data_IF_781831387539
#
_entry.id   IF_781831387539
#
_cell.length_a   1.000
_cell.length_b   1.000
_cell.length_c   1.000
_cell.angle_alpha   90.00
_cell.angle_beta   90.00
_cell.angle_gamma   90.00
#
_symmetry.space_group_name_H-M   'P 1'
#
loop_
_entity.id
_entity.type
_entity.pdbx_description
1 polymer ?
#
# COMPACT_ATOMS: atom_id res chain seq x y z
N UNK A 1 -11.95 -1.94 3.06
CA UNK A 1 -13.02 -2.29 4.41
C UNK A 1 -14.44 -2.59 3.95
N UNK A 2 -14.68 -2.89 2.94
CA UNK A 2 -16.47 -3.56 3.13
C UNK A 2 -15.90 -5.19 3.16
N UNK A 3 -15.05 -5.80 2.52
CA UNK A 3 -14.94 -7.31 3.33
C UNK A 3 -13.68 -7.32 4.11
N UNK A 4 -13.65 -6.73 4.92
CA UNK A 4 -12.95 -6.91 6.06
C UNK A 4 -13.17 -7.87 7.34
N UNK A 5 -14.76 -7.53 7.82
CA UNK A 5 -15.30 -8.38 8.37
C UNK A 5 -15.61 -9.89 7.73
N UNK A 6 -15.47 -9.76 6.57
CA UNK A 6 -15.78 -11.36 5.78
C UNK A 6 -14.45 -12.23 5.88
N UNK A 7 -13.42 -11.52 5.67
CA UNK A 7 -12.15 -12.75 5.56
C UNK A 7 -11.52 -12.01 6.88
N UNK A 8 -11.84 -11.31 7.88
CA UNK A 8 -10.45 -11.52 9.20
C UNK A 8 -11.89 -11.71 10.12
N UNK A 9 -11.01 -11.34 11.39
CA UNK A 9 -12.11 -11.34 12.69
C UNK A 9 -12.03 -9.90 13.71
N UNK A 10 -11.25 -9.07 12.46
CA UNK A 10 -11.42 -7.87 12.67
C UNK A 10 -12.33 -6.80 12.33
N UNK A 11 -13.23 -6.20 13.08
CA UNK A 11 -14.36 -5.04 12.61
C UNK A 11 -13.48 -3.99 11.99
N UNK A 12 -14.06 -3.15 11.22
CA UNK A 12 -13.56 -2.14 10.35
C UNK A 12 -13.63 -0.89 11.75
N UNK A 13 -13.91 -1.10 12.59
CA UNK A 13 -14.36 0.27 13.66
C UNK A 13 -12.83 0.08 14.39
N UNK A 14 -12.34 -1.15 15.28
CA UNK A 14 -10.92 -1.69 15.33
C UNK A 14 -9.79 -1.40 14.50
N UNK A 15 -10.09 -1.38 13.10
CA UNK A 15 -8.71 -0.83 12.29
C UNK A 15 -8.94 0.84 12.43
N UNK A 16 -9.89 1.31 12.32
CA UNK A 16 -9.63 2.11 12.03
C UNK A 16 -9.14 3.17 13.59
N UNK A 17 -9.35 2.52 14.68
CA UNK A 17 -9.07 2.78 15.80
C UNK A 17 -7.33 3.05 15.87
N UNK A 18 -6.84 2.16 15.59
CA UNK A 18 -5.65 2.08 15.24
C UNK A 18 -4.85 3.30 14.58
N UNK A 19 -5.51 4.13 14.13
CA UNK A 19 -4.59 5.37 13.30
C UNK A 19 -5.00 6.60 14.08
N UNK A 20 -4.08 7.68 14.32
CA UNK A 20 -3.97 8.76 14.57
C UNK A 20 -5.30 9.62 14.14
N UNK A 21 -5.76 9.10 12.35
CA UNK A 21 -6.69 10.53 11.62
C UNK A 21 -6.85 9.55 10.82
N UNK A 22 -8.28 9.34 10.55
CA UNK A 22 -8.75 8.78 9.91
C UNK A 22 -10.10 9.69 9.04
N UNK A 23 -9.38 9.52 7.59
CA UNK A 23 -10.63 10.49 6.55
C UNK A 23 -11.59 9.49 6.16
N UNK A 24 -12.72 10.48 5.50
CA UNK A 24 -13.80 10.29 4.78
C UNK A 24 -13.34 10.14 3.08
N UNK A 25 -13.48 8.82 2.27
CA UNK A 25 -13.00 8.87 1.00
C UNK A 25 -13.76 9.84 0.02
N UNK A 26 -14.46 10.15 0.69
CA UNK A 26 -15.08 11.69 -0.35
C UNK A 26 -14.54 12.77 -0.05
N UNK A 27 -13.54 12.94 1.35
CA UNK A 27 -13.60 14.35 1.47
C UNK A 27 -12.12 14.78 0.85
N UNK A 28 -12.07 15.09 -0.39
CA UNK A 28 -10.98 15.67 -1.34
C UNK A 28 -10.27 16.76 -0.63
N UNK A 29 -10.69 17.68 0.09
CA UNK A 29 -10.35 18.52 1.07
C UNK A 29 -9.50 18.07 2.35
N UNK A 30 -9.14 17.00 2.73
CA UNK A 30 -8.40 16.65 3.73
C UNK A 30 -7.17 17.04 3.34
N UNK A 31 -6.13 17.28 5.03
CA UNK A 31 -4.82 18.13 4.68
C UNK A 31 -4.15 17.33 4.36
N UNK A 32 -4.21 15.34 3.54
CA UNK A 32 -3.18 14.82 3.09
C UNK A 32 -3.54 15.24 1.52
N UNK A 33 -4.67 16.16 1.22
CA UNK A 33 -5.00 16.44 -0.38
C UNK A 33 -3.94 17.44 -0.36
N UNK A 34 -2.99 18.27 -0.07
CA UNK A 34 -2.12 19.54 -0.07
C UNK A 34 -0.59 18.97 -0.08
N UNK A 35 0.21 19.42 -0.77
CA UNK A 35 1.74 18.79 -0.89
C UNK A 35 1.98 19.51 0.48
N UNK A 36 1.39 20.46 0.88
CA UNK A 36 2.03 21.09 2.25
C UNK A 36 2.18 20.24 3.03
N UNK A 37 0.87 19.44 3.50
CA UNK A 37 1.06 19.00 4.70
C UNK A 37 2.30 17.46 4.75
N UNK A 38 3.21 17.39 5.56
CA UNK A 38 4.24 16.35 5.76
C UNK A 38 3.62 15.08 6.03
N UNK A 39 4.62 14.38 5.26
CA UNK A 39 4.13 13.03 5.17
C UNK A 39 5.33 12.31 4.81
N UNK A 40 5.66 10.91 5.64
CA UNK A 40 6.66 10.11 5.06
C UNK A 40 6.41 9.58 3.44
N UNK A 41 5.38 9.24 3.35
CA UNK A 41 4.88 8.73 1.95
C UNK A 41 3.54 8.13 2.56
N UNK A 42 3.39 7.01 1.26
CA UNK A 42 1.94 6.66 1.27
C UNK A 42 1.86 5.10 0.58
N UNK A 43 1.39 3.97 1.76
CA UNK A 43 1.23 2.92 1.78
C UNK A 43 0.15 2.72 1.33
N UNK A 44 -0.28 1.85 0.43
CA UNK A 44 -1.62 1.60 -0.36
C UNK A 44 -2.13 0.14 -0.40
N UNK A 45 -2.83 -0.62 0.93
CA UNK A 45 -2.48 -1.77 1.19
C UNK A 45 -4.09 -2.05 2.29
N UNK A 46 -4.24 -2.89 1.14
CA UNK A 46 -4.57 -3.28 -0.36
C UNK A 46 -4.60 -2.49 -1.41
N UNK A 47 -3.93 -2.58 -2.53
CA UNK A 47 -4.01 -1.63 -3.84
C UNK A 47 -5.38 -1.91 -4.98
N UNK A 48 -6.27 -1.96 -4.98
CA UNK A 48 -7.33 -2.45 -5.52
C UNK A 48 -6.85 -2.15 -7.29
N UNK A 49 -7.46 -2.75 -8.05
CA UNK A 49 -7.44 -2.74 -9.73
C UNK A 49 -8.15 -1.02 -9.98
N UNK A 50 -9.21 -0.34 -9.53
CA UNK A 50 -9.59 0.80 -9.31
C UNK A 50 -8.86 2.04 -8.64
N UNK A 51 -8.50 1.62 -7.58
CA UNK A 51 -7.40 2.43 -6.73
C UNK A 51 -5.79 2.48 -7.59
N UNK A 52 -5.37 1.29 -8.33
CA UNK A 52 -4.63 1.26 -9.38
C UNK A 52 -4.81 2.24 -10.48
N UNK A 53 -5.62 1.97 -11.08
CA UNK A 53 -6.41 2.45 -12.21
C UNK A 53 -6.80 4.15 -12.29
N UNK A 54 -6.91 4.55 -11.22
CA UNK A 54 -7.04 6.39 -10.63
C UNK A 54 -5.63 6.75 -10.59
N UNK A 55 -4.78 5.81 -9.64
CA UNK A 55 -3.40 6.45 -9.79
C UNK A 55 -2.81 6.24 -10.82
N UNK A 56 -2.28 5.42 -11.77
CA UNK A 56 -1.68 5.39 -13.50
C UNK A 56 -2.11 6.66 -13.82
N UNK A 57 -3.40 6.62 -13.85
CA UNK A 57 -4.11 7.81 -14.93
C UNK A 57 -3.99 9.02 -14.34
N UNK A 58 -4.14 9.34 -12.97
CA UNK A 58 -3.76 10.60 -12.36
C UNK A 58 -5.72 10.84 -12.41
N UNK A 59 -6.10 10.62 -11.96
CA UNK A 59 -7.74 10.53 -12.45
C UNK A 59 -8.51 10.59 -10.48
N UNK A 60 -8.03 11.75 -10.01
CA UNK A 60 -7.94 12.24 -8.66
C UNK A 60 -10.13 12.12 -8.13
N UNK A 61 -10.94 11.05 -8.52
CA UNK A 61 -12.31 11.39 -7.57
C UNK A 61 -12.12 10.90 -6.46
N UNK A 62 -11.07 10.57 -5.66
CA UNK A 62 -11.31 10.22 -4.60
C UNK A 62 -9.80 10.28 -4.19
N UNK A 63 -10.16 10.61 -2.13
CA UNK A 63 -9.20 10.71 -1.57
C UNK A 63 -7.87 10.16 -1.42
N UNK A 64 -7.95 9.04 -1.46
CA UNK A 64 -7.09 8.21 -1.65
C UNK A 64 -6.32 8.61 -2.92
N UNK A 65 -6.68 8.51 -4.20
CA UNK A 65 -6.14 8.82 -5.31
C UNK A 65 -5.30 10.32 -5.05
N UNK A 66 -6.56 11.13 -4.24
CA UNK A 66 -4.99 12.47 -4.60
C UNK A 66 -4.54 12.52 -3.60
N UNK A 67 -4.34 11.94 -2.62
CA UNK A 67 -3.30 11.72 -1.55
C UNK A 67 -1.89 11.01 -2.47
N UNK A 68 -2.06 9.93 -3.44
CA UNK A 68 -1.57 9.17 -3.84
C UNK A 68 -0.58 10.25 -4.68
N UNK A 69 -1.64 11.03 -5.40
CA UNK A 69 -0.79 12.07 -6.98
C UNK A 69 -0.37 12.92 -6.01
N UNK A 70 -0.79 13.43 -4.93
CA UNK A 70 -0.08 14.10 -4.12
C UNK A 70 1.89 13.60 -3.63
N UNK A 71 1.71 12.26 -2.82
CA UNK A 71 3.35 11.81 -3.10
C UNK A 71 3.71 12.05 -4.12
N UNK A 72 3.15 11.23 -5.26
CA UNK A 72 3.95 11.46 -6.26
C UNK A 72 4.72 12.76 -7.01
N UNK A 73 3.73 13.67 -6.89
CA UNK A 73 4.18 15.27 -6.94
C UNK A 73 4.88 15.87 -6.13
N UNK A 74 5.23 15.45 -5.22
CA UNK A 74 6.37 15.82 -4.07
C UNK A 74 7.36 15.18 -3.77
N UNK A 75 7.56 13.90 -4.53
CA UNK A 75 8.73 12.82 -4.66
C UNK A 75 8.77 12.38 -3.24
N UNK A 76 7.62 11.84 -2.80
CA UNK A 76 7.48 11.26 -1.80
C UNK A 76 7.38 10.09 -2.12
N UNK A 77 7.74 8.59 -1.09
CA UNK A 77 7.30 7.36 -1.35
C UNK A 77 5.90 6.78 -1.06
N UNK A 78 5.51 6.41 -2.68
CA UNK A 78 4.11 5.43 -2.79
C UNK A 78 4.11 4.06 -2.85
N UNK A 79 4.07 3.17 -1.95
CA UNK A 79 3.95 1.57 -2.54
C UNK A 79 2.40 1.80 -2.66
N UNK A 80 2.50 1.10 -3.47
CA UNK A 80 0.88 0.10 -3.41
C UNK A 80 0.71 -1.35 -3.74
N UNK A 81 0.92 -2.15 -2.53
CA UNK A 81 0.20 -3.27 -2.55
C UNK A 81 -0.68 -4.00 -3.67
N UNK A 82 -0.64 -4.13 -4.50
CA UNK A 82 -1.74 -4.80 -5.55
C UNK A 82 -1.87 -5.73 -5.38
N UNK A 83 -2.97 -6.89 -5.13
CA UNK A 83 -3.44 -7.91 -5.31
C UNK A 83 -4.59 -8.00 -6.05
N UNK A 84 -4.07 -8.77 -6.83
CA UNK A 84 -5.13 -9.41 -8.41
C UNK A 84 -4.73 -10.45 -8.69
N UNK A 85 -5.56 -11.43 -9.25
CA UNK A 85 -4.68 -12.61 -9.94
C UNK A 85 -6.51 -13.29 -10.49
N UNK A 86 -5.91 -13.88 -11.48
CA UNK A 86 -5.40 -13.83 -12.94
C UNK A 86 -4.77 -12.58 -13.03
N UNK A 87 -3.83 -12.01 -14.07
CA UNK A 87 -3.53 -10.88 -14.39
C UNK A 87 -3.88 -10.55 -15.55
N UNK A 88 -4.67 -9.78 -16.57
CA UNK A 88 -4.08 -9.12 -18.48
C UNK A 88 -3.74 -8.06 -18.65
N UNK A 89 -3.80 -8.34 -19.95
CA UNK A 89 -3.33 -7.00 -20.15
C UNK A 89 -3.03 -5.45 -19.50
N UNK A 90 -4.39 -5.31 -19.49
CA UNK A 90 -4.77 -3.71 -18.97
C UNK A 90 -4.25 -3.34 -17.40
N UNK A 91 -4.14 -4.54 -16.90
CA UNK A 91 -3.34 -4.48 -15.37
C UNK A 91 -1.82 -4.26 -15.28
N UNK A 92 -1.55 -5.03 -15.85
CA UNK A 92 -0.13 -4.58 -16.85
C UNK A 92 0.59 -3.78 -17.26
N UNK A 93 0.01 -2.99 -17.65
CA UNK A 93 0.15 -1.52 -18.83
C UNK A 93 -0.41 -0.94 -17.28
N UNK A 94 -1.23 -0.86 -16.37
CA UNK A 94 -1.64 0.46 -14.96
C UNK A 94 -0.29 -0.21 -14.59
N UNK A 95 0.41 -1.37 -14.21
CA UNK A 95 1.47 -1.36 -13.08
C UNK A 95 2.79 -0.64 -13.88
N UNK A 96 2.84 -0.80 -15.14
CA UNK A 96 3.50 -0.05 -15.44
C UNK A 96 3.37 1.42 -15.49
N UNK A 97 2.09 1.92 -15.64
CA UNK A 97 2.36 3.17 -15.77
C UNK A 97 2.49 3.84 -14.60
N UNK A 98 1.89 2.84 -13.53
CA UNK A 98 1.97 3.50 -11.98
C UNK A 98 3.97 3.58 -11.76
N UNK A 99 4.31 2.53 -11.80
CA UNK A 99 5.86 2.84 -12.28
C UNK A 99 6.46 3.60 -12.78
N UNK A 100 6.15 4.22 -13.72
CA UNK A 100 6.96 5.44 -14.67
C UNK A 100 6.42 6.64 -14.29
N UNK A 101 5.14 6.70 -13.28
CA UNK A 101 4.82 8.16 -12.92
C UNK A 101 5.87 8.14 -11.30
N UNK A 102 6.69 6.66 -10.64
CA UNK A 102 7.64 6.68 -9.90
C UNK A 102 6.57 6.06 -8.37
N UNK A 103 5.50 5.12 -8.40
CA UNK A 103 4.88 4.38 -7.82
C UNK A 103 6.01 3.13 -7.52
N UNK A 104 5.97 2.37 -6.35
CA UNK A 104 6.65 1.17 -5.87
C UNK A 104 5.62 0.20 -6.08
N UNK A 105 5.04 -0.65 -7.21
CA UNK A 105 4.19 -1.40 -7.02
C UNK A 105 4.77 -2.83 -7.01
N UNK A 106 4.08 -3.45 -5.64
CA UNK A 106 4.86 -4.29 -4.71
C UNK A 106 3.20 -4.96 -4.31
N UNK A 107 3.20 -6.62 -5.24
CA UNK A 107 2.47 -7.44 -4.87
C UNK A 107 2.60 -8.10 -3.88
N UNK A 108 1.61 -8.22 -2.91
CA UNK A 108 2.16 -9.09 -1.63
C UNK A 108 2.06 -10.33 -2.00
N UNK A 109 3.30 -10.90 -2.73
CA UNK A 109 4.22 -12.34 -3.41
C UNK A 109 4.84 -13.30 -2.17
N UNK A 110 4.17 -14.21 -1.77
CA UNK A 110 5.03 -14.61 -0.61
C UNK A 110 6.28 -14.59 -0.58
N UNK A 111 7.36 -14.78 0.44
CA UNK A 111 8.76 -15.11 0.34
C UNK A 111 8.86 -16.49 0.79
N UNK A 112 9.55 -17.75 0.07
CA UNK A 112 9.64 -18.88 1.24
C UNK A 112 11.51 -19.14 1.45
N UNK A 113 12.62 -18.35 1.31
CA UNK A 113 13.87 -18.26 0.67
C UNK A 113 14.02 -18.35 2.90
N UNK A 114 13.12 -17.38 3.22
CA UNK A 114 13.13 -17.52 5.26
C UNK A 114 12.79 -18.89 5.53
N UNK A 115 11.85 -19.68 5.15
CA UNK A 115 11.78 -21.08 5.18
C UNK A 115 10.44 -20.67 6.81
N UNK A 116 9.49 -19.85 5.94
CA UNK A 116 8.41 -19.52 7.10
C UNK A 116 7.48 -21.07 7.78
N UNK A 117 6.88 -20.77 8.97
CA UNK A 117 6.69 -21.60 9.35
C UNK A 117 5.19 -21.61 9.89
N UNK A 118 4.78 -20.59 9.62
CA UNK A 118 3.33 -19.99 9.66
C UNK A 118 2.46 -19.04 8.57
N UNK A 119 1.65 -18.86 7.91
CA UNK A 119 1.34 -18.04 7.32
C UNK A 119 1.58 -16.47 8.18
N UNK A 120 1.00 -16.20 9.41
CA UNK A 120 1.76 -15.00 9.99
C UNK A 120 3.06 -14.83 10.12
N UNK A 121 3.96 -15.69 10.11
CA UNK A 121 5.61 -15.00 9.21
C UNK A 121 5.64 -14.62 8.19
N UNK A 122 4.58 -15.60 6.83
CA UNK A 122 5.02 -14.97 5.89
C UNK A 122 3.79 -13.48 5.84
N UNK A 123 3.18 -12.70 6.26
CA UNK A 123 2.35 -11.82 6.31
C UNK A 123 3.35 -11.18 7.14
N UNK A 124 4.36 -10.96 8.53
CA UNK A 124 4.88 -10.46 9.39
C UNK A 124 6.14 -10.02 8.12
N UNK A 125 6.93 -10.91 7.58
CA UNK A 125 8.08 -10.60 6.64
C UNK A 125 7.48 -9.80 5.36
N UNK A 126 6.55 -10.14 4.75
CA UNK A 126 5.82 -9.30 3.86
C UNK A 126 5.57 -7.47 3.91
N UNK A 127 4.41 -7.54 4.93
CA UNK A 127 4.24 -5.96 5.51
C UNK A 127 6.12 -5.38 6.41
N UNK A 128 6.51 -6.37 6.94
CA UNK A 128 8.23 -5.84 7.40
C UNK A 128 8.45 -5.37 6.02
N UNK A 129 8.99 -6.02 4.66
CA UNK A 129 9.36 -5.08 3.70
C UNK A 129 8.51 -4.13 2.96
N UNK A 130 7.27 -3.67 3.11
CA UNK A 130 7.11 -3.10 2.64
C UNK A 130 7.09 -1.63 3.39
N UNK A 131 7.63 -2.26 4.71
CA UNK A 131 7.53 -0.66 5.72
C UNK A 131 9.25 -0.38 6.06
N UNK A 132 10.33 -1.63 5.30
CA UNK A 132 11.56 -1.20 5.03
C UNK A 132 11.64 -0.08 3.77
N UNK A 133 9.99 0.09 3.27
CA UNK A 133 10.60 0.79 1.91
C UNK A 133 10.68 2.41 2.40
N UNK A 134 10.32 2.56 3.23
CA UNK A 134 9.96 3.99 4.20
C UNK A 134 11.15 3.80 5.14
N UNK A 135 11.84 3.14 5.15
CA UNK A 135 12.81 3.62 6.15
C UNK A 135 12.52 3.08 7.92
N UNK A 136 11.18 1.97 7.86
CA UNK A 136 10.76 1.86 9.63
C UNK A 136 11.06 0.36 9.86
N UNK A 137 12.28 0.17 10.00
CA UNK A 137 12.61 -0.86 10.34
C UNK A 137 11.40 -1.94 11.62
N UNK A 138 10.78 -3.13 11.27
CA UNK A 138 10.18 -3.63 12.53
C UNK A 138 10.86 -4.54 13.25
N UNK A 139 12.45 -4.86 12.90
CA UNK A 139 13.10 -5.97 13.49
C UNK A 139 12.40 -7.39 13.82
N UNK A 140 11.83 -7.69 12.43
CA UNK A 140 10.85 -8.69 12.43
C UNK A 140 11.19 -9.59 11.14
N UNK A 141 11.96 -8.52 9.90
CA UNK A 141 11.92 -9.22 8.44
C UNK A 141 13.06 -10.12 8.47
N UNK A 142 13.43 -11.38 8.13
CA UNK A 142 14.10 -11.84 8.24
C UNK A 142 15.23 -11.33 6.71
N UNK A 143 16.69 -11.22 6.98
CA UNK A 143 17.00 -10.89 5.62
C UNK A 143 17.69 -11.75 5.31
N UNK A 144 18.20 -11.95 4.12
CA UNK A 144 18.89 -12.51 3.02
C UNK A 144 20.59 -13.14 3.30
N UNK A 145 20.92 -14.02 4.34
CA UNK A 145 22.36 -14.01 5.04
C UNK A 145 23.06 -13.13 5.85
N UNK A 146 21.84 -12.49 6.26
CA UNK A 146 22.09 -12.15 8.02
C UNK A 146 23.01 -12.92 8.70
N UNK A 147 23.61 -12.83 9.71
CA UNK A 147 23.83 -13.87 10.45
C UNK A 147 23.01 -13.61 11.98
N UNK A 148 22.42 -14.47 12.41
CA UNK A 148 21.49 -14.30 13.58
C UNK A 148 22.61 -13.40 14.74
#
# INVERSE_FOLDING_TARGET
>A
ILTLGEETEFSADYVRALADHVHSPKDIGAAISSGSFQTLGMLVAPCSVKTLSGIAHCYNSELIVRAADVCLKERRRLVLMFRETPLHAGHIALMERATLNGAIVMPPVPAFYHVPKSIDEMITQTVGRALDLFGVDTGQVKRWKEAP
#
